data_IF_403606260245
#
_entry.id   IF_403606260245
#
_cell.length_a   1.000
_cell.length_b   1.000
_cell.length_c   1.000
_cell.angle_alpha   90.00
_cell.angle_beta   90.00
_cell.angle_gamma   90.00
#
_symmetry.space_group_name_H-M   'P 1'
#
loop_
_entity.id
_entity.type
_entity.pdbx_description
1 polymer ?
#
# COMPACT_ATOMS: atom_id res chain seq x y z
N UNK A 1 16.47 -66.43 -28.08
CA UNK A 1 16.70 -65.95 -29.03
C UNK A 1 15.29 -65.12 -29.20
N UNK A 2 14.85 -64.24 -28.63
CA UNK A 2 15.71 -62.88 -29.47
C UNK A 2 15.27 -61.62 -28.96
N UNK A 3 15.56 -60.77 -27.73
CA UNK A 3 16.72 -59.71 -28.13
C UNK A 3 15.93 -58.41 -28.72
N UNK A 4 16.08 -57.24 -27.86
CA UNK A 4 15.88 -56.12 -28.97
C UNK A 4 16.51 -55.55 -29.31
N UNK A 5 16.83 -54.04 -30.21
CA UNK A 5 17.50 -53.14 -29.77
C UNK A 5 16.56 -51.74 -29.75
N UNK A 6 17.41 -50.70 -29.19
CA UNK A 6 17.37 -49.50 -28.96
C UNK A 6 18.35 -48.45 -29.74
N UNK A 7 17.82 -47.34 -30.21
CA UNK A 7 18.55 -45.91 -30.27
C UNK A 7 19.74 -46.20 -31.52
N UNK A 8 19.61 -45.18 -32.63
CA UNK A 8 20.26 -44.09 -33.13
C UNK A 8 19.89 -43.49 -34.11
N UNK A 9 20.62 -42.16 -34.32
CA UNK A 9 20.71 -40.97 -35.53
C UNK A 9 19.72 -40.69 -35.76
N UNK A 10 19.36 -39.19 -36.54
CA UNK A 10 20.05 -38.70 -36.97
C UNK A 10 20.24 -37.08 -36.85
N UNK A 11 21.43 -36.46 -37.23
CA UNK A 11 21.92 -35.08 -36.82
C UNK A 11 21.07 -34.04 -37.62
N UNK A 12 20.79 -33.07 -37.34
CA UNK A 12 21.34 -31.61 -38.19
C UNK A 12 20.16 -31.07 -39.37
N UNK A 13 19.27 -29.76 -38.97
CA UNK A 13 19.31 -29.21 -39.77
C UNK A 13 18.99 -27.76 -39.08
N UNK A 14 19.72 -26.54 -38.79
CA UNK A 14 19.85 -25.36 -38.47
C UNK A 14 19.51 -24.70 -39.90
N UNK A 15 18.34 -23.68 -39.70
CA UNK A 15 18.12 -22.57 -40.31
C UNK A 15 17.54 -21.22 -39.46
N UNK A 16 17.49 -19.96 -39.87
CA UNK A 16 17.30 -19.00 -39.03
C UNK A 16 15.96 -18.22 -38.79
N UNK A 17 15.70 -17.90 -37.77
CA UNK A 17 14.82 -17.05 -37.40
C UNK A 17 15.08 -15.17 -37.33
N UNK A 18 14.56 -14.73 -38.41
CA UNK A 18 15.64 -13.07 -38.64
C UNK A 18 14.29 -12.25 -37.18
N UNK A 19 15.44 -11.89 -36.11
CA UNK A 19 15.03 -10.68 -35.77
C UNK A 19 15.15 -9.17 -36.16
N UNK A 20 13.82 -8.69 -36.01
CA UNK A 20 13.48 -7.43 -36.71
C UNK A 20 11.91 -7.29 -36.00
N UNK A 21 11.47 -6.86 -34.76
CA UNK A 21 10.67 -5.42 -34.63
C UNK A 21 10.84 -5.46 -33.37
N UNK A 22 10.88 -3.93 -32.96
CA UNK A 22 11.16 -2.76 -31.66
C UNK A 22 9.67 -3.29 -30.98
N UNK A 23 10.22 -3.79 -29.24
CA UNK A 23 9.27 -4.35 -29.07
C UNK A 23 8.87 -3.15 -28.19
N UNK A 24 7.67 -2.71 -28.39
CA UNK A 24 6.74 -1.57 -27.63
C UNK A 24 7.14 -1.15 -26.37
N UNK A 25 7.16 -0.20 -25.33
CA UNK A 25 7.22 -0.37 -23.81
C UNK A 25 6.56 -0.99 -22.84
N UNK A 26 4.96 -0.98 -23.76
CA UNK A 26 3.73 -2.09 -22.80
C UNK A 26 4.27 -3.23 -22.51
N UNK A 27 4.54 -3.96 -23.41
CA UNK A 27 4.60 -5.58 -23.93
C UNK A 27 5.64 -5.80 -22.15
N UNK A 28 7.01 -4.94 -22.51
CA UNK A 28 7.88 -5.09 -21.87
C UNK A 28 7.35 -5.17 -20.31
N UNK A 29 6.56 -4.11 -19.58
CA UNK A 29 6.41 -3.90 -18.75
C UNK A 29 5.16 -4.91 -17.84
N UNK A 30 4.47 -5.42 -18.82
CA UNK A 30 3.51 -6.49 -18.75
C UNK A 30 4.26 -7.49 -18.17
N UNK A 31 4.91 -8.09 -18.90
CA UNK A 31 5.78 -9.08 -18.84
C UNK A 31 6.84 -9.33 -17.87
N UNK A 32 7.28 -8.40 -17.17
CA UNK A 32 8.25 -8.27 -16.17
C UNK A 32 6.98 -8.66 -14.91
N UNK A 33 5.91 -7.73 -14.64
CA UNK A 33 4.47 -7.87 -13.72
C UNK A 33 4.13 -9.49 -13.71
N UNK A 34 4.53 -10.39 -14.68
CA UNK A 34 4.11 -11.52 -14.58
C UNK A 34 5.32 -12.89 -14.27
N UNK A 35 6.50 -12.03 -15.13
CA UNK A 35 7.82 -12.80 -14.48
C UNK A 35 7.84 -12.30 -12.84
N UNK A 36 7.30 -11.58 -12.18
CA UNK A 36 7.36 -11.15 -10.49
C UNK A 36 6.78 -12.23 -9.94
N UNK A 37 5.12 -12.22 -10.57
CA UNK A 37 4.07 -13.00 -9.96
C UNK A 37 4.78 -14.57 -10.01
N UNK A 38 5.86 -14.96 -10.90
CA UNK A 38 6.19 -16.16 -10.81
C UNK A 38 7.06 -16.51 -9.71
N UNK A 39 8.23 -15.45 -10.01
CA UNK A 39 9.31 -15.78 -8.85
C UNK A 39 8.91 -15.73 -7.26
N UNK A 40 8.10 -14.96 -7.20
CA UNK A 40 7.04 -14.75 -5.57
C UNK A 40 6.72 -16.05 -5.39
N UNK A 41 6.16 -17.11 -6.57
CA UNK A 41 5.65 -18.14 -5.94
C UNK A 41 6.55 -19.20 -6.12
N UNK A 42 7.99 -19.40 -6.51
CA UNK A 42 9.03 -19.85 -6.33
C UNK A 42 9.78 -20.14 -5.17
N UNK A 43 10.08 -18.51 -5.01
CA UNK A 43 10.35 -18.38 -3.30
C UNK A 43 9.18 -18.58 -2.09
N UNK A 44 8.10 -18.61 -2.23
CA UNK A 44 6.93 -19.29 -1.61
C UNK A 44 7.36 -21.01 -1.47
N UNK A 45 7.48 -21.29 -2.10
CA UNK A 45 7.91 -22.65 -1.93
C UNK A 45 9.13 -23.16 -1.36
N UNK A 46 9.84 -22.67 -1.12
CA UNK A 46 11.36 -22.73 -0.03
C UNK A 46 10.28 -22.68 1.30
N UNK A 47 10.70 -24.11 2.07
CA UNK A 47 10.42 -24.39 3.86
C UNK A 47 11.26 -23.03 4.54
N UNK A 48 9.99 -22.39 5.25
CA UNK A 48 10.08 -21.23 6.03
C UNK A 48 10.41 -22.04 7.27
N UNK A 49 12.10 -22.58 7.32
CA UNK A 49 12.56 -23.20 8.62
C UNK A 49 13.96 -22.03 8.65
N UNK A 50 13.79 -21.39 10.13
CA UNK A 50 14.78 -20.76 10.95
C UNK A 50 15.62 -19.80 11.11
N UNK A 51 15.00 -18.62 9.44
CA UNK A 51 15.81 -17.60 10.08
C UNK A 51 15.11 -15.90 10.27
N UNK A 52 13.96 -16.47 11.16
CA UNK A 52 13.25 -15.25 11.95
C UNK A 52 13.55 -15.54 13.57
N UNK A 53 14.47 -16.11 14.13
CA UNK A 53 15.22 -15.95 15.28
C UNK A 53 16.04 -14.84 14.93
N UNK A 54 16.85 -14.96 14.17
CA UNK A 54 17.72 -13.75 13.72
C UNK A 54 17.32 -12.17 13.86
N UNK A 55 16.29 -12.11 13.33
CA UNK A 55 15.40 -10.63 12.84
C UNK A 55 14.98 -9.90 14.26
N UNK A 56 14.17 -10.90 15.37
CA UNK A 56 14.08 -10.96 16.52
C UNK A 56 15.19 -9.55 17.51
N UNK A 57 16.65 -10.02 17.10
CA UNK A 57 17.36 -9.11 18.02
C UNK A 57 17.57 -7.64 17.04
N UNK A 58 17.19 -7.59 15.51
CA UNK A 58 17.31 -6.22 15.35
C UNK A 58 16.59 -5.24 16.02
N UNK A 59 14.96 -5.52 16.65
CA UNK A 59 14.08 -4.86 17.29
C UNK A 59 14.28 -4.60 18.84
N UNK A 60 15.64 -5.50 19.13
CA UNK A 60 15.99 -5.59 20.59
C UNK A 60 17.14 -4.25 21.33
N UNK A 61 17.44 -3.38 20.41
CA UNK A 61 18.25 -2.50 20.58
C UNK A 61 17.05 -1.40 20.89
N UNK A 62 16.58 -1.24 21.88
CA UNK A 62 15.84 -0.38 22.32
C UNK A 62 16.97 0.76 22.29
N UNK A 63 16.54 1.81 21.08
CA UNK A 63 17.30 3.24 21.25
C UNK A 63 16.49 4.11 22.67
N UNK A 64 16.91 4.09 23.31
CA UNK A 64 16.18 4.52 24.79
C UNK A 64 15.77 6.24 24.92
N UNK A 65 14.43 6.69 23.97
CA UNK A 65 14.46 8.05 24.35
C UNK A 65 15.43 8.63 24.96
N UNK A 66 16.61 9.56 24.06
CA UNK A 66 17.23 10.44 23.93
C UNK A 66 16.55 11.59 23.74
N UNK A 67 15.87 12.23 24.93
CA UNK A 67 15.81 13.59 25.03
C UNK A 67 16.66 14.48 24.92
N UNK A 68 17.59 14.88 24.07
CA UNK A 68 19.14 15.86 23.80
C UNK A 68 18.77 16.88 23.04
N UNK A 69 18.59 17.88 24.35
CA UNK A 69 18.62 19.48 24.00
C UNK A 69 19.92 19.72 23.43
N UNK A 70 19.82 19.62 22.01
CA UNK A 70 20.89 20.11 21.04
C UNK A 70 21.28 21.80 21.08
N UNK A 71 22.15 22.39 22.02
CA UNK A 71 22.50 23.68 21.86
C UNK A 71 23.67 23.48 20.65
N UNK A 72 23.42 24.74 19.96
CA UNK A 72 24.16 24.84 18.82
C UNK A 72 25.81 24.91 18.63
N UNK A 73 25.61 24.20 17.32
CA UNK A 73 26.87 24.58 16.40
C UNK A 73 26.51 24.56 14.90
N UNK A 74 26.92 25.95 15.07
CA UNK A 74 26.72 26.12 13.21
C UNK A 74 27.88 25.71 12.63
N UNK A 75 27.49 24.87 11.84
CA UNK A 75 28.28 24.70 10.75
C UNK A 75 27.69 24.69 9.42
N UNK A 76 27.93 25.53 8.46
CA UNK A 76 27.26 25.95 7.17
C UNK A 76 27.51 24.69 6.24
N UNK A 77 25.87 24.20 6.40
CA UNK A 77 25.50 23.05 5.68
C UNK A 77 24.98 23.95 4.45
N UNK A 78 25.29 23.65 2.68
CA UNK A 78 24.41 24.46 2.06
C UNK A 78 22.70 24.38 1.92
N UNK A 79 22.44 25.26 1.53
CA UNK A 79 21.38 25.17 1.36
C UNK A 79 20.85 24.16 -0.03
N UNK A 80 21.32 23.00 0.81
CA UNK A 80 20.23 21.24 -0.33
C UNK A 80 18.87 21.63 0.20
N UNK A 81 18.07 20.80 -0.65
CA UNK A 81 16.94 20.83 -1.01
C UNK A 81 16.26 20.05 -0.24
N UNK A 82 15.78 20.01 1.29
CA UNK A 82 14.84 19.86 1.87
C UNK A 82 13.90 18.34 1.41
N UNK A 83 14.37 17.16 1.68
CA UNK A 83 13.63 16.03 0.99
C UNK A 83 12.65 16.26 1.25
N UNK A 84 11.33 16.33 0.06
CA UNK A 84 10.21 16.33 -0.40
C UNK A 84 9.58 14.80 -0.46
N UNK A 85 8.76 14.90 0.57
CA UNK A 85 7.58 13.96 0.93
C UNK A 85 6.36 13.78 0.24
N UNK A 86 6.14 13.72 -0.96
CA UNK A 86 4.76 13.45 -1.59
C UNK A 86 3.98 11.86 -1.09
N UNK A 87 2.99 12.75 -0.80
CA UNK A 87 1.20 11.65 -1.13
C UNK A 87 0.42 12.25 -1.90
N UNK A 88 0.07 11.53 -3.49
CA UNK A 88 -0.75 11.81 -4.20
C UNK A 88 -1.59 10.77 -4.65
N UNK A 89 -3.10 11.67 -4.17
CA UNK A 89 -4.37 10.67 -4.22
C UNK A 89 -4.40 9.42 -5.11
N UNK A 90 -4.71 8.38 -4.93
CA UNK A 90 -4.79 7.05 -5.72
C UNK A 90 -6.10 7.44 -6.62
N UNK A 91 -6.98 8.76 -6.39
CA UNK A 91 -8.29 8.77 -6.54
C UNK A 91 -7.99 9.75 -8.20
N UNK A 92 -7.04 10.54 -8.12
CA UNK A 92 -6.54 10.95 -9.31
C UNK A 92 -6.68 10.22 -10.09
N UNK A 93 -7.28 10.83 -11.42
CA UNK A 93 -7.50 10.29 -13.05
C UNK A 93 -6.11 9.51 -13.43
N UNK A 94 -6.12 9.03 -14.24
CA UNK A 94 -5.05 8.25 -14.84
C UNK A 94 -4.63 9.32 -15.94
N UNK A 95 -3.29 9.49 -15.67
CA UNK A 95 -2.62 10.52 -16.84
C UNK A 95 -2.34 9.97 -18.10
N UNK A 96 -2.65 9.88 -19.46
CA UNK A 96 -2.38 9.06 -20.07
C UNK A 96 -0.66 9.12 -20.67
N UNK A 97 0.02 9.87 -20.05
CA UNK A 97 1.51 9.64 -20.15
C UNK A 97 2.21 9.05 -19.51
N UNK A 98 1.90 9.00 -17.75
CA UNK A 98 3.01 9.32 -16.95
C UNK A 98 3.46 7.66 -16.52
N UNK A 99 4.22 6.87 -16.48
CA UNK A 99 4.70 5.77 -15.92
C UNK A 99 3.71 4.85 -14.43
N UNK A 100 3.47 3.97 -14.61
CA UNK A 100 2.43 3.33 -13.76
C UNK A 100 3.59 3.00 -12.42
N UNK A 101 3.02 3.62 -11.38
CA UNK A 101 3.91 3.33 -10.02
C UNK A 101 3.10 2.07 -9.44
N UNK A 102 4.49 1.05 -9.21
CA UNK A 102 3.77 -0.04 -8.56
C UNK A 102 3.17 0.37 -7.42
N UNK A 103 2.11 -0.57 -7.78
CA UNK A 103 0.91 -0.30 -5.88
C UNK A 103 0.63 -1.62 -6.03
N UNK A 104 0.99 -1.76 -4.29
CA UNK A 104 0.31 -3.09 -3.22
C UNK A 104 -0.99 -2.25 -2.87
N UNK A 105 -2.61 -3.59 -2.96
CA UNK A 105 -3.27 -3.19 -1.90
C UNK A 105 -3.62 -4.17 -0.78
N UNK A 106 -3.92 -3.78 0.25
CA UNK A 106 -3.44 -4.63 1.51
C UNK A 106 -5.06 -5.18 1.78
N UNK A 107 -5.88 -6.06 2.08
CA UNK A 107 -7.13 -6.08 1.97
C UNK A 107 -7.72 -6.63 3.72
N UNK A 108 -7.90 -6.10 4.91
CA UNK A 108 -7.89 -6.41 6.35
C UNK A 108 -9.14 -6.74 6.63
N UNK A 109 -9.61 -7.71 7.42
CA UNK A 109 -10.77 -8.45 7.77
C UNK A 109 -11.65 -7.01 8.43
N UNK A 110 -12.13 -6.13 7.77
CA UNK A 110 -13.07 -4.96 7.65
C UNK A 110 -14.39 -5.46 6.61
N UNK A 111 -15.42 -5.45 7.00
CA UNK A 111 -16.39 -4.84 6.24
C UNK A 111 -16.39 -4.90 4.68
N UNK A 112 -16.77 -5.11 3.86
CA UNK A 112 -16.86 -4.22 2.76
C UNK A 112 -18.33 -4.03 2.35
N UNK A 113 -18.46 -2.38 2.44
CA UNK A 113 -20.17 -1.88 1.36
C UNK A 113 -19.79 -2.55 0.42
N UNK A 114 -21.24 -3.13 -0.04
CA UNK A 114 -21.72 -3.80 -1.66
C UNK A 114 -21.90 -2.31 -2.41
N UNK A 115 -21.16 -2.46 -3.57
CA UNK A 115 -22.22 -0.95 -4.59
C UNK A 115 -23.18 -1.63 -4.93
N UNK A 116 -24.22 -0.32 -5.76
CA UNK A 116 -25.49 -0.80 -5.87
C UNK A 116 -25.29 -1.74 -6.99
N UNK A 117 -24.78 -2.33 -7.49
CA UNK A 117 -24.70 -3.05 -9.10
C UNK A 117 -23.85 -4.49 -7.86
N UNK A 118 -23.78 -4.66 -6.70
CA UNK A 118 -23.36 -5.85 -6.24
C UNK A 118 -21.77 -5.97 -6.25
N UNK A 119 -20.98 -4.63 -6.83
CA UNK A 119 -19.90 -5.16 -7.12
C UNK A 119 -18.51 -4.54 -5.73
N UNK A 120 -17.39 -4.87 -5.89
CA UNK A 120 -16.51 -3.56 -4.58
C UNK A 120 -17.16 -2.05 -4.04
N UNK A 121 -16.92 -1.49 -3.20
CA UNK A 121 -17.11 -0.37 -3.14
C UNK A 121 -16.58 0.57 -3.75
N UNK A 122 -17.54 1.63 -4.32
CA UNK A 122 -16.40 2.72 -5.08
C UNK A 122 -15.24 3.20 -4.83
N UNK A 123 -14.79 3.04 -2.97
CA UNK A 123 -13.57 3.13 -3.07
C UNK A 123 -12.26 1.93 -3.34
N UNK A 124 -12.59 1.00 -2.51
CA UNK A 124 -12.37 -0.15 -2.96
C UNK A 124 -11.97 -0.65 -4.36
N UNK A 125 -13.04 -0.49 -5.39
CA UNK A 125 -12.81 -0.69 -6.69
C UNK A 125 -11.50 0.37 -7.05
N UNK A 126 -11.56 1.27 -7.02
CA UNK A 126 -10.44 2.61 -7.26
C UNK A 126 -9.56 1.82 -6.75
N UNK A 127 -9.37 1.56 -5.74
CA UNK A 127 -7.92 0.94 -4.88
C UNK A 127 -7.19 -0.40 -5.71
N UNK A 128 -8.58 -1.47 -5.84
CA UNK A 128 -8.26 -2.48 -6.57
C UNK A 128 -7.85 -2.16 -8.21
N UNK A 129 -8.32 -1.17 -8.64
CA UNK A 129 -7.75 -1.03 -10.05
C UNK A 129 -6.42 -0.71 -10.41
N UNK A 130 -6.06 0.58 -9.41
CA UNK A 130 -4.61 1.35 -9.20
C UNK A 130 -3.61 0.00 -8.75
N UNK A 131 -4.06 -1.13 -8.20
CA UNK A 131 -3.08 -2.09 -7.65
C UNK A 131 -2.65 -3.19 -8.59
N UNK A 132 -1.34 -3.40 -8.68
CA UNK A 132 -0.86 -4.39 -9.29
C UNK A 132 -0.51 -5.53 -8.50
N UNK A 133 -0.15 -5.56 -7.07
CA UNK A 133 -0.20 -6.93 -6.41
C UNK A 133 -1.32 -6.90 -5.02
N UNK A 134 -1.61 -7.56 -4.92
CA UNK A 134 -3.16 -7.68 -3.86
C UNK A 134 -3.02 -8.97 -3.52
N UNK A 135 -3.16 -8.35 -1.57
CA UNK A 135 -3.07 -9.38 -0.79
C UNK A 135 -4.16 -9.24 0.33
N UNK A 136 -4.87 -9.80 0.79
CA UNK A 136 -5.69 -10.24 1.73
C UNK A 136 -5.13 -10.52 2.72
N UNK A 137 -5.17 -10.19 3.69
CA UNK A 137 -4.55 -10.23 5.53
C UNK A 137 -5.64 -11.14 6.45
N UNK A 138 -5.18 -12.51 6.06
CA UNK A 138 -6.13 -13.21 6.58
C UNK A 138 -7.90 -13.50 6.76
N UNK A 139 -8.48 -13.31 7.48
CA UNK A 139 -9.88 -13.13 6.77
C UNK A 139 -10.43 -11.36 6.32
N UNK A 140 -9.50 -10.91 5.94
CA UNK A 140 -9.92 -9.90 4.64
C UNK A 140 -10.01 -10.46 3.31
N UNK A 141 -9.96 -11.93 3.42
CA UNK A 141 -9.79 -13.31 1.83
C UNK A 141 -11.60 -13.26 2.62
N UNK A 142 -12.18 -13.64 3.40
CA UNK A 142 -13.68 -13.81 3.32
C UNK A 142 -14.11 -12.38 3.00
N UNK A 143 -13.93 -11.08 3.59
CA UNK A 143 -14.27 -10.03 2.90
C UNK A 143 -14.58 -10.13 1.58
N UNK A 144 -13.65 -9.73 1.00
CA UNK A 144 -13.50 -10.12 -0.29
C UNK A 144 -14.53 -10.97 -1.05
N UNK A 145 -14.36 -12.81 -0.25
CA UNK A 145 -15.13 -13.65 -1.00
C UNK A 145 -16.52 -13.10 -0.86
N UNK A 146 -17.11 -12.71 0.26
CA UNK A 146 -19.00 -12.36 0.46
C UNK A 146 -19.30 -11.19 -0.65
N UNK A 147 -18.36 -10.30 -0.86
CA UNK A 147 -18.53 -9.66 -2.25
C UNK A 147 -18.52 -10.16 -3.53
N UNK A 148 -17.79 -11.21 -3.77
CA UNK A 148 -17.28 -12.32 -5.15
C UNK A 148 -18.86 -13.09 -5.36
N UNK A 149 -18.91 -13.82 -4.11
CA UNK A 149 -19.89 -14.95 -3.60
C UNK A 149 -21.38 -14.37 -3.86
N UNK A 150 -21.84 -12.94 -3.72
CA UNK A 150 -23.30 -12.36 -3.39
C UNK A 150 -23.87 -12.17 -4.63
N UNK A 151 -23.13 -11.69 -6.10
CA UNK A 151 -23.19 -12.03 -7.33
C UNK A 151 -23.85 -13.47 -7.86
N UNK A 152 -23.40 -14.34 -6.85
CA UNK A 152 -24.13 -15.89 -7.97
C UNK A 152 -25.52 -16.00 -7.79
N UNK A 153 -26.58 -15.11 -7.76
CA UNK A 153 -27.80 -15.66 -8.46
C UNK A 153 -28.32 -16.24 -10.08
N UNK A 154 -26.99 -15.72 -10.75
CA UNK A 154 -27.31 -16.28 -11.89
C UNK A 154 -26.03 -16.73 -12.62
N UNK A 155 -25.59 -18.03 -12.64
CA UNK A 155 -24.71 -19.11 -12.75
C UNK A 155 -24.01 -18.87 -13.93
N UNK A 156 -24.19 -17.49 -14.56
CA UNK A 156 -23.70 -17.74 -15.79
C UNK A 156 -22.88 -15.77 -16.66
N UNK A 157 -22.49 -15.25 -15.65
CA UNK A 157 -21.70 -14.34 -14.86
C UNK A 157 -20.92 -14.28 -13.57
N UNK A 158 -19.82 -14.71 -14.30
CA UNK A 158 -18.66 -14.75 -13.35
C UNK A 158 -17.76 -13.79 -13.52
N UNK A 159 -18.30 -12.62 -14.24
CA UNK A 159 -16.96 -11.81 -14.40
C UNK A 159 -16.30 -10.99 -13.48
N UNK A 160 -16.92 -10.87 -12.24
CA UNK A 160 -16.07 -10.29 -10.99
C UNK A 160 -15.28 -11.28 -10.42
N UNK A 161 -14.44 -12.14 -11.42
CA UNK A 161 -13.36 -13.21 -9.88
C UNK A 161 -12.55 -12.00 -9.59
N UNK A 162 -12.55 -11.43 -8.29
CA UNK A 162 -11.82 -10.77 -7.55
C UNK A 162 -10.97 -11.81 -6.56
N UNK A 163 -9.96 -12.47 -7.63
CA UNK A 163 -8.56 -12.93 -6.80
C UNK A 163 -7.48 -12.19 -6.48
N UNK A 164 -7.45 -11.97 -5.03
CA UNK A 164 -5.82 -11.49 -5.05
C UNK A 164 -4.64 -12.56 -5.37
N UNK A 165 -3.74 -11.83 -5.05
CA UNK A 165 -2.14 -12.36 -5.66
C UNK A 165 -1.83 -13.08 -4.05
N UNK A 166 -1.86 -12.91 -3.40
CA UNK A 166 -1.65 -13.62 -1.95
C UNK A 166 -2.85 -13.35 -0.72
N UNK A 167 -3.02 -14.49 0.26
CA UNK A 167 -3.63 -14.84 1.18
C UNK A 167 -2.72 -14.84 1.95
N UNK A 168 -2.44 -14.07 3.49
CA UNK A 168 -1.49 -14.52 4.51
C UNK A 168 -1.97 -13.91 6.15
N UNK A 169 -1.39 -14.48 6.81
CA UNK A 169 -2.06 -14.09 8.21
C UNK A 169 -1.56 -15.70 9.10
N UNK A 170 -2.07 -15.48 10.40
CA UNK A 170 -2.29 -17.01 11.11
C UNK A 170 -3.14 -17.72 10.80
N UNK A 171 -3.98 -17.42 9.66
CA UNK A 171 -5.23 -17.89 9.50
C UNK A 171 -6.17 -18.39 10.46
N UNK A 172 -6.39 -18.06 11.28
CA UNK A 172 -7.15 -18.26 12.20
C UNK A 172 -8.47 -17.67 12.59
N UNK A 173 -9.16 -16.85 11.39
CA UNK A 173 -9.77 -15.95 10.89
C UNK A 173 -10.45 -16.49 9.38
N UNK A 174 -9.81 -16.65 8.39
CA UNK A 174 -10.33 -17.39 7.09
C UNK A 174 -10.87 -18.21 7.40
N UNK A 175 -12.24 -18.53 6.71
CA UNK A 175 -13.08 -19.38 6.91
C UNK A 175 -12.54 -20.75 5.65
N UNK A 176 -13.16 -21.92 5.94
CA UNK A 176 -12.58 -23.32 5.08
C UNK A 176 -13.08 -23.19 4.35
N UNK A 177 -14.16 -22.77 4.04
CA UNK A 177 -14.77 -23.13 2.26
C UNK A 177 -14.30 -21.55 1.62
N UNK A 178 -14.01 -20.42 2.38
CA UNK A 178 -13.15 -19.41 1.60
C UNK A 178 -12.25 -19.91 1.04
N UNK A 179 -10.75 -20.79 2.08
CA UNK A 179 -9.85 -20.95 1.81
C UNK A 179 -9.90 -22.10 0.20
N UNK A 180 -10.97 -23.01 0.33
CA UNK A 180 -10.37 -23.58 -0.62
C UNK A 180 -11.05 -23.19 -1.76
N UNK A 181 -11.87 -22.18 -1.98
CA UNK A 181 -12.26 -21.75 -3.10
C UNK A 181 -11.10 -21.02 -3.79
N UNK A 182 -10.08 -19.80 -3.15
CA UNK A 182 -9.36 -19.56 -3.34
C UNK A 182 -7.81 -20.11 -4.05
N UNK A 183 -7.80 -21.32 -2.97
CA UNK A 183 -6.67 -22.24 -3.37
C UNK A 183 -7.43 -23.43 -4.56
N UNK A 184 -8.32 -24.01 -4.60
CA UNK A 184 -8.95 -23.77 -6.32
C UNK A 184 -8.69 -23.56 -7.37
N UNK A 185 -8.50 -22.13 -6.95
CA UNK A 185 -8.16 -20.55 -8.12
C UNK A 185 -6.72 -20.41 -8.13
N UNK A 186 -5.99 -21.37 -7.47
CA UNK A 186 -4.44 -20.84 -7.52
C UNK A 186 -3.79 -19.71 -6.77
N UNK A 187 -4.87 -19.01 -6.08
CA UNK A 187 -4.26 -18.52 -4.54
C UNK A 187 -3.34 -19.15 -4.04
N UNK A 188 -2.39 -18.42 -3.53
CA UNK A 188 -1.34 -18.88 -2.75
C UNK A 188 -1.68 -18.30 -1.79
N UNK A 189 -1.88 -19.27 -0.57
CA UNK A 189 -2.21 -18.67 1.32
C UNK A 189 -0.86 -19.32 2.03
N UNK A 190 -0.18 -18.26 2.50
CA UNK A 190 1.19 -18.23 3.42
C UNK A 190 0.40 -18.48 4.78
N UNK A 191 0.81 -19.34 6.10
CA UNK A 191 0.38 -18.83 6.98
C UNK A 191 1.99 -18.81 7.78
N UNK A 192 1.47 -17.61 8.59
CA UNK A 192 2.54 -16.96 9.21
C UNK A 192 2.33 -17.12 10.59
N UNK A 193 2.96 -18.14 11.73
CA UNK A 193 2.37 -18.61 13.03
C UNK A 193 2.74 -17.31 13.95
N UNK A 194 3.92 -16.47 13.54
CA UNK A 194 4.23 -14.96 14.53
C UNK A 194 2.47 -14.51 15.67
N UNK A 195 2.51 -14.64 16.89
CA UNK A 195 1.30 -13.79 17.40
C UNK A 195 1.98 -12.80 18.18
N UNK A 196 3.27 -11.86 17.74
CA UNK A 196 3.77 -10.71 18.42
C UNK A 196 3.03 -9.75 17.03
N UNK A 197 2.71 -10.43 15.78
CA UNK A 197 2.45 -9.24 15.23
C UNK A 197 1.00 -9.48 14.52
N UNK A 198 0.34 -8.30 14.38
CA UNK A 198 -0.70 -8.16 13.58
C UNK A 198 -0.98 -8.81 12.35
N UNK A 199 -2.04 -9.20 11.52
CA UNK A 199 -2.60 -9.18 10.08
C UNK A 199 -2.11 -8.64 9.18
N UNK A 200 -2.21 -6.90 9.58
CA UNK A 200 -1.78 -6.15 8.63
C UNK A 200 0.08 -6.41 8.41
N UNK A 201 0.89 -6.30 9.76
CA UNK A 201 2.32 -6.64 9.97
C UNK A 201 2.29 -7.94 8.58
N UNK A 202 2.28 -8.62 9.12
CA UNK A 202 2.01 -9.82 8.01
C UNK A 202 2.05 -9.90 6.38
N UNK A 203 0.78 -9.29 6.27
CA UNK A 203 0.86 -8.52 5.07
C UNK A 203 1.95 -7.31 4.72
N UNK A 204 2.48 -6.56 5.36
CA UNK A 204 3.62 -5.37 4.83
C UNK A 204 4.82 -6.48 4.74
N UNK A 205 5.25 -7.59 5.85
CA UNK A 205 6.28 -7.96 5.10
C UNK A 205 5.94 -8.81 3.77
N UNK A 206 4.75 -9.69 3.58
CA UNK A 206 4.24 -10.24 1.69
C UNK A 206 4.52 -8.80 0.76
N UNK A 207 4.35 -7.39 1.15
CA UNK A 207 4.65 -6.24 0.36
C UNK A 207 6.35 -6.20 0.40
N UNK A 208 6.71 -6.27 1.73
CA UNK A 208 8.33 -6.02 1.40
C UNK A 208 8.91 -7.35 0.57
N UNK A 209 8.81 -7.94 0.53
CA UNK A 209 9.14 -8.99 -0.65
C UNK A 209 8.54 -8.70 -2.03
N UNK A 210 7.73 -8.29 -2.07
CA UNK A 210 7.17 -7.58 -3.16
C UNK A 210 8.23 -6.37 -3.98
N UNK A 211 8.16 -5.45 -2.87
CA UNK A 211 9.21 -4.96 -3.27
C UNK A 211 10.64 -4.63 -3.68
N UNK A 212 10.93 -5.62 -2.83
CA UNK A 212 12.59 -6.27 -2.89
C UNK A 212 12.79 -6.88 -4.41
N UNK A 213 11.55 -7.83 -4.53
CA UNK A 213 11.76 -8.40 -6.17
C UNK A 213 11.60 -7.25 -7.23
N UNK A 214 10.91 -6.48 -7.13
CA UNK A 214 10.71 -5.48 -7.87
C UNK A 214 12.33 -4.66 -7.82
N UNK A 215 13.05 -3.96 -6.98
CA UNK A 215 14.54 -3.68 -7.39
C UNK A 215 15.58 -4.08 -7.66
N UNK A 216 15.32 -5.83 -7.62
CA UNK A 216 16.29 -6.74 -8.05
C UNK A 216 16.22 -6.79 -9.09
N UNK A 217 14.43 -6.42 -10.19
CA UNK A 217 14.63 -6.71 -11.45
C UNK A 217 14.99 -5.49 -11.83
N UNK A 218 14.91 -4.50 -11.70
CA UNK A 218 15.05 -3.20 -11.78
C UNK A 218 16.60 -2.08 -11.79
N UNK A 219 17.41 -3.12 -11.15
CA UNK A 219 18.49 -3.04 -10.60
C UNK A 219 19.37 -3.06 -11.93
N UNK A 220 19.31 -3.03 -12.97
CA UNK A 220 20.16 -2.39 -14.32
C UNK A 220 19.91 -1.34 -15.02
N UNK A 221 18.79 -0.40 -14.05
CA UNK A 221 18.66 1.26 -14.55
C UNK A 221 19.07 1.62 -13.01
N UNK A 222 19.81 2.64 -13.15
CA UNK A 222 20.03 3.58 -12.40
C UNK A 222 18.78 4.79 -11.02
N UNK A 223 17.78 3.91 -11.25
CA UNK A 223 16.36 4.58 -11.09
C UNK A 223 15.64 3.99 -9.39
N UNK A 224 15.89 4.54 -8.66
CA UNK A 224 14.94 4.44 -7.64
C UNK A 224 13.59 4.18 -7.59
N UNK A 225 13.19 3.23 -7.64
CA UNK A 225 11.67 2.31 -7.93
C UNK A 225 10.72 3.04 -6.79
N UNK A 226 9.95 4.21 -7.04
CA UNK A 226 9.06 4.44 -5.88
C UNK A 226 7.74 3.64 -6.19
N UNK A 227 7.33 3.43 -5.08
CA UNK A 227 6.01 2.57 -4.99
C UNK A 227 4.79 3.00 -4.33
N UNK A 228 4.01 2.30 -4.05
CA UNK A 228 2.19 2.83 -3.25
C UNK A 228 2.12 1.71 -2.54
N UNK A 229 1.47 1.83 -1.59
CA UNK A 229 1.02 0.58 -0.59
C UNK A 229 -0.66 0.79 0.33
N UNK A 230 -1.52 0.59 -0.72
CA UNK A 230 -3.09 1.09 -0.08
C UNK A 230 -3.74 0.17 0.67
N UNK A 231 -4.17 0.44 1.62
CA UNK A 231 -4.70 -0.50 2.68
C UNK A 231 -5.73 -0.32 3.03
N UNK A 232 -6.45 -1.37 2.59
CA UNK A 232 -8.36 -1.32 3.03
C UNK A 232 -8.29 -1.83 4.62
N UNK A 233 -9.41 -1.21 4.83
CA UNK A 233 -10.14 -1.40 6.37
C UNK A 233 -9.06 -0.91 7.38
N UNK A 234 -8.65 -1.12 8.44
CA UNK A 234 -8.42 -0.82 9.81
C UNK A 234 -8.97 0.80 10.44
N UNK A 235 -10.31 0.83 10.73
CA UNK A 235 -11.07 1.81 10.93
C UNK A 235 -12.96 1.11 11.07
N UNK A 236 -13.31 1.70 12.26
CA UNK A 236 -14.59 1.05 12.48
C UNK A 236 -14.91 -0.16 13.23
N UNK A 237 -13.45 -0.22 13.59
CA UNK A 237 -14.09 -2.00 14.24
C UNK A 237 -13.49 -2.15 15.74
N UNK A 238 -12.72 -3.12 15.91
CA UNK A 238 -12.22 -3.11 17.28
C UNK A 238 -11.17 -1.97 17.45
N UNK A 239 -11.03 -1.17 18.45
CA UNK A 239 -10.42 0.08 18.55
C UNK A 239 -9.18 -0.58 18.66
N UNK A 240 -8.59 -1.32 19.41
CA UNK A 240 -7.08 -1.65 19.89
C UNK A 240 -6.72 -2.29 17.91
N UNK A 241 -7.25 -2.58 17.82
CA UNK A 241 -6.91 -3.18 16.44
C UNK A 241 -6.80 -2.02 15.06
N UNK A 242 -7.42 -1.10 15.23
CA UNK A 242 -7.25 0.54 14.71
C UNK A 242 -5.85 1.09 15.21
N UNK A 243 -5.58 0.91 16.60
CA UNK A 243 -4.01 1.33 16.67
C UNK A 243 -3.18 0.91 16.82
N UNK A 244 -3.25 -0.70 16.41
CA UNK A 244 -2.32 -1.29 16.00
C UNK A 244 -2.26 -1.09 14.34
N UNK A 245 -3.67 -0.72 13.67
CA UNK A 245 -2.92 -0.28 12.18
C UNK A 245 -2.62 1.02 12.52
N UNK A 246 -2.34 2.12 13.26
CA UNK A 246 -1.66 2.95 13.04
C UNK A 246 -0.17 2.62 13.32
N UNK A 247 0.11 2.36 14.22
CA UNK A 247 1.25 1.71 15.03
C UNK A 247 1.99 0.94 13.79
N UNK A 248 1.24 0.25 12.95
CA UNK A 248 2.08 -0.49 11.90
C UNK A 248 2.53 0.81 10.65
N UNK A 249 1.39 1.98 10.59
CA UNK A 249 2.59 3.35 9.67
C UNK A 249 3.40 3.81 10.31
N UNK A 250 3.59 3.77 11.81
CA UNK A 250 4.99 4.49 12.35
C UNK A 250 5.74 3.25 12.06
N UNK A 251 5.92 2.13 12.29
CA UNK A 251 7.06 1.10 12.12
C UNK A 251 7.43 0.88 10.81
N UNK A 252 6.23 0.51 9.75
CA UNK A 252 6.78 0.60 8.21
C UNK A 252 7.10 1.46 7.65
N UNK A 253 6.42 2.28 7.93
CA UNK A 253 6.56 4.03 7.13
C UNK A 253 8.18 4.54 7.12
N UNK A 254 8.89 4.22 8.14
CA UNK A 254 10.32 4.72 8.82
C UNK A 254 11.55 3.47 8.15
N UNK A 255 10.93 2.49 7.88
CA UNK A 255 11.87 1.12 7.45
C UNK A 255 12.48 1.90 6.05
N UNK A 256 13.79 1.56 6.28
CA UNK A 256 14.44 1.87 4.77
C UNK A 256 13.84 1.38 3.66
N UNK A 257 13.16 0.08 3.60
CA UNK A 257 13.03 -0.59 2.22
C UNK A 257 11.63 0.49 1.48
N UNK A 258 10.76 1.08 2.74
CA UNK A 258 9.82 1.97 2.54
C UNK A 258 10.27 2.94 2.44
N UNK A 259 10.95 3.61 2.30
CA UNK A 259 11.87 5.04 1.83
C UNK A 259 11.44 5.15 0.71
N UNK A 260 10.89 5.48 -0.23
CA UNK A 260 10.12 5.48 -1.49
C UNK A 260 8.90 5.07 -1.82
N UNK A 261 8.14 4.47 -0.32
CA UNK A 261 6.77 4.07 -0.74
C UNK A 261 5.92 4.98 0.37
N UNK A 262 4.69 4.90 -0.55
CA UNK A 262 3.69 6.18 0.41
C UNK A 262 2.91 4.97 1.12
N UNK A 263 2.25 4.96 1.84
CA UNK A 263 1.46 3.67 2.39
C UNK A 263 0.56 5.07 3.12
N UNK A 264 -0.56 4.14 3.24
CA UNK A 264 -1.70 4.71 3.50
C UNK A 264 -3.20 3.86 3.73
N UNK A 265 -3.90 4.10 4.50
CA UNK A 265 -5.29 3.41 5.13
C UNK A 265 -6.28 4.18 4.09
N UNK A 266 -7.22 3.17 3.97
CA UNK A 266 -8.67 3.66 3.21
C UNK A 266 -9.59 2.96 4.03
N UNK A 267 -10.82 3.60 4.60
CA UNK A 267 -11.89 3.18 4.50
C UNK A 267 -13.44 3.63 4.01
N UNK A 268 -14.39 3.66 4.08
CA UNK A 268 -15.52 4.16 3.32
C UNK A 268 -15.73 5.39 3.45
N UNK A 269 -15.06 5.96 4.71
CA UNK A 269 -15.47 6.84 5.31
C UNK A 269 -14.39 8.32 5.85
N UNK A 270 -13.08 7.19 5.69
CA UNK A 270 -11.51 8.27 6.11
C UNK A 270 -10.63 7.09 5.67
N UNK A 271 -9.70 8.13 5.15
CA UNK A 271 -8.74 8.00 4.99
C UNK A 271 -7.20 8.65 6.17
N UNK A 272 -6.51 7.84 5.72
CA UNK A 272 -5.07 8.04 6.82
C UNK A 272 -3.97 7.66 6.53
N UNK A 273 -2.46 8.32 6.93
CA UNK A 273 -1.32 8.25 6.27
C UNK A 273 -0.36 8.79 7.25
N UNK A 274 1.07 8.54 7.36
CA UNK A 274 1.75 8.71 8.45
C UNK A 274 2.83 9.96 7.90
N UNK A 275 2.78 11.38 8.46
CA UNK A 275 3.83 12.43 7.91
C UNK A 275 5.29 12.15 8.62
N UNK A 276 6.08 12.20 7.84
CA UNK A 276 7.57 12.20 8.62
C UNK A 276 8.19 13.32 9.02
N UNK A 277 8.44 13.37 9.67
CA UNK A 277 9.32 14.11 10.59
C UNK A 277 10.73 15.48 9.71
N UNK A 278 10.87 16.43 10.28
CA UNK A 278 12.06 16.95 9.62
C UNK A 278 12.99 16.11 9.25
N UNK A 279 14.19 16.66 8.42
CA UNK A 279 14.31 17.47 7.25
C UNK A 279 13.10 17.07 6.64
N UNK A 280 12.64 16.68 6.58
CA UNK A 280 11.42 16.26 5.43
C UNK A 280 10.20 17.41 5.30
N UNK A 281 9.87 17.63 4.45
CA UNK A 281 8.60 18.42 3.89
C UNK A 281 7.62 17.53 3.27
N UNK A 282 6.38 17.84 3.61
CA UNK A 282 5.30 16.19 3.13
C UNK A 282 4.08 17.67 2.53
N UNK A 283 4.45 16.91 0.95
CA UNK A 283 3.84 17.53 0.45
C UNK A 283 1.94 16.68 0.19
N UNK A 284 0.90 17.05 0.13
CA UNK A 284 -0.11 16.20 -0.15
C UNK A 284 -0.93 16.84 -0.70
N UNK A 285 -1.69 16.05 -1.74
CA UNK A 285 -2.48 16.20 -3.00
C UNK A 285 -3.29 14.99 -2.78
N UNK A 286 -4.88 15.86 -2.48
CA UNK A 286 -6.20 14.99 -2.47
C UNK A 286 -6.81 15.52 -3.46
N UNK A 287 -8.15 14.34 -3.41
CA UNK A 287 -8.63 14.47 -4.88
C UNK A 287 -10.36 15.63 -4.46
N UNK A 288 -10.50 15.89 -3.80
CA UNK A 288 -11.39 17.11 -3.12
C UNK A 288 -11.02 17.85 -2.44
N UNK A 289 -10.42 19.15 -2.79
CA UNK A 289 -10.12 20.05 -1.81
C UNK A 289 -11.23 20.68 -2.11
N UNK A 290 -11.50 21.98 -0.45
CA UNK A 290 -12.64 22.78 -0.46
C UNK A 290 -12.98 23.91 -1.83
N UNK A 291 -14.21 24.13 -2.08
CA UNK A 291 -14.79 24.69 -3.27
C UNK A 291 -13.81 24.60 -5.14
N UNK A 292 -13.45 23.53 -4.68
CA UNK A 292 -12.53 22.46 -5.95
C UNK A 292 -12.70 20.97 -6.77
N UNK A 293 -13.63 20.62 -7.41
CA UNK A 293 -13.60 19.16 -7.57
C UNK A 293 -12.39 19.32 -8.90
N UNK A 294 -11.46 18.15 -8.58
CA UNK A 294 -10.72 17.96 -9.94
C UNK A 294 -11.49 17.39 -11.02
N UNK A 295 -12.78 17.05 -11.09
CA UNK A 295 -13.31 16.74 -12.42
C UNK A 295 -14.28 16.20 -11.84
N UNK A 296 -14.99 17.45 -12.85
CA UNK A 296 -16.48 16.91 -13.60
C UNK A 296 -15.97 15.77 -14.46
N UNK A 297 -16.29 14.72 -14.05
CA UNK A 297 -16.51 13.62 -14.96
C UNK A 297 -17.39 13.68 -16.29
N UNK A 298 -17.37 13.29 -17.17
CA UNK A 298 -18.66 13.41 -18.29
C UNK A 298 -19.84 12.72 -17.89
N UNK A 299 -20.93 13.37 -17.16
CA UNK A 299 -22.29 12.98 -17.05
C UNK A 299 -22.23 11.17 -16.21
N UNK A 300 -22.68 11.45 -15.04
CA UNK A 300 -23.07 10.14 -13.96
C UNK A 300 -22.65 9.47 -13.33
N UNK A 301 -21.16 9.68 -13.65
CA UNK A 301 -20.40 8.56 -12.55
C UNK A 301 -20.26 9.00 -11.21
N UNK A 302 -20.67 8.41 -10.27
CA UNK A 302 -20.18 8.32 -8.85
C UNK A 302 -18.84 8.74 -8.48
N UNK A 303 -18.65 9.87 -8.21
CA UNK A 303 -16.95 10.31 -7.86
C UNK A 303 -16.43 10.28 -6.15
N UNK A 304 -15.60 8.96 -6.17
CA UNK A 304 -14.98 8.89 -4.61
C UNK A 304 -13.74 9.74 -4.64
N UNK A 305 -13.61 9.62 -3.09
CA UNK A 305 -12.02 10.74 -2.84
C UNK A 305 -11.64 11.43 -1.91
N UNK A 306 -11.06 11.34 -1.58
CA UNK A 306 -10.36 12.26 -0.29
C UNK A 306 -10.96 13.56 -0.03
N UNK A 307 -11.16 14.41 1.47
CA UNK A 307 -11.42 15.66 1.40
C UNK A 307 -12.91 16.48 1.55
N UNK A 308 -12.91 16.97 1.34
CA UNK A 308 -12.00 18.30 2.00
C UNK A 308 -11.77 17.97 3.72
N UNK A 309 -12.42 17.76 4.43
CA UNK A 309 -12.13 17.72 5.48
C UNK A 309 -10.80 17.12 6.12
N UNK A 310 -10.38 17.38 6.76
CA UNK A 310 -9.02 16.55 7.30
C UNK A 310 -8.45 16.96 9.07
N UNK A 311 -7.60 16.47 9.37
CA UNK A 311 -6.70 16.57 10.32
C UNK A 311 -5.46 16.11 10.81
N UNK A 312 -4.64 16.66 11.81
CA UNK A 312 -3.21 16.50 12.38
C UNK A 312 -3.41 15.99 13.54
N UNK A 313 -2.82 14.27 13.30
CA UNK A 313 -2.90 13.46 14.72
C UNK A 313 -1.76 13.56 15.32
N UNK A 314 -1.28 13.90 16.53
CA UNK A 314 0.13 13.52 16.98
C UNK A 314 -0.10 12.51 17.98
N UNK A 315 -0.75 11.25 17.44
CA UNK A 315 -0.30 10.19 17.97
C UNK A 315 0.65 9.18 18.20
N UNK A 316 1.93 9.49 18.09
CA UNK A 316 3.17 8.84 18.25
C UNK A 316 4.09 9.67 19.42
N UNK A 317 2.96 11.21 19.91
CA UNK A 317 3.84 12.03 20.79
C UNK A 317 3.76 13.63 20.33
N UNK A 318 4.04 14.56 21.19
CA UNK A 318 3.83 15.73 21.12
C UNK A 318 4.56 16.09 19.88
N UNK A 319 4.00 17.03 19.08
CA UNK A 319 5.14 17.97 17.71
C UNK A 319 5.09 19.08 18.27
N UNK A 320 6.25 19.57 19.12
CA UNK A 320 6.78 20.84 19.17
C UNK A 320 6.48 22.13 18.30
N UNK A 321 6.79 21.63 17.30
CA UNK A 321 6.40 22.98 15.80
C UNK A 321 6.33 21.78 14.88
N UNK A 322 5.02 22.70 14.31
CA UNK A 322 4.11 22.06 12.94
C UNK A 322 3.76 23.48 11.92
N UNK A 323 4.28 23.37 11.27
CA UNK A 323 4.11 24.54 10.26
C UNK A 323 3.21 23.78 8.64
N UNK A 324 2.10 24.61 8.66
CA UNK A 324 1.65 24.35 6.96
C UNK A 324 0.89 25.77 6.67
N UNK A 325 0.98 24.90 5.51
CA UNK A 325 -0.06 25.75 3.87
C UNK A 325 -0.91 25.12 3.38
N UNK A 326 -1.93 25.90 2.88
CA UNK A 326 -3.12 25.06 1.83
C UNK A 326 -3.88 24.04 2.96
N UNK A 327 -3.96 24.78 4.16
CA UNK A 327 -5.38 24.12 4.94
C UNK A 327 -5.71 25.52 5.27
N UNK A 328 -7.45 25.04 5.60
CA UNK A 328 -7.99 26.79 6.16
C UNK A 328 -8.05 27.16 7.23
N UNK A 329 -7.65 26.56 8.32
CA UNK A 329 -6.31 26.78 9.39
C UNK A 329 -5.09 25.96 9.54
N UNK A 330 -4.08 27.10 8.94
CA UNK A 330 -2.74 26.67 8.70
C UNK A 330 -2.15 27.19 9.96
N UNK A 331 -0.88 26.25 10.96
CA UNK A 331 -0.33 26.29 11.80
C UNK A 331 0.62 26.88 11.69
N UNK A 332 1.58 28.05 12.12
CA UNK A 332 2.81 28.66 12.21
C UNK A 332 4.02 28.48 13.15
N UNK A 333 4.31 27.05 13.58
CA UNK A 333 5.13 25.99 14.27
C UNK A 333 4.76 26.58 15.63
N UNK A 334 4.25 27.43 15.75
CA UNK A 334 4.46 28.44 17.11
C UNK A 334 3.65 27.82 18.39
N UNK A 335 2.59 26.94 18.29
CA UNK A 335 1.50 25.84 19.17
C UNK A 335 2.25 24.55 18.85
N UNK A 336 2.33 23.93 19.88
CA UNK A 336 2.81 22.61 20.00
C UNK A 336 1.31 21.63 19.67
N UNK A 337 1.49 20.68 18.75
CA UNK A 337 0.68 19.47 18.67
C UNK A 337 0.66 18.09 19.70
N UNK A 338 -0.29 18.01 20.76
CA UNK A 338 -0.12 16.94 21.58
C UNK A 338 -1.52 16.19 21.74
N UNK A 339 -1.63 15.10 22.51
CA UNK A 339 -3.47 14.46 22.86
C UNK A 339 -2.91 15.20 24.52
N UNK A 340 -4.01 15.83 24.78
CA UNK A 340 -4.59 16.74 26.02
C UNK A 340 -3.89 18.41 25.73
N UNK A 341 -3.28 18.68 24.78
CA UNK A 341 -3.45 19.66 23.87
C UNK A 341 -4.08 20.08 22.67
N UNK A 342 -3.60 21.26 21.61
CA UNK A 342 -4.00 20.94 20.77
C UNK A 342 -3.76 19.77 19.43
N UNK A 343 -4.87 19.52 19.05
CA UNK A 343 -4.86 18.27 18.26
C UNK A 343 -5.72 19.20 17.24
N UNK A 344 -5.45 19.16 15.40
CA UNK A 344 -5.81 20.03 14.73
C UNK A 344 -6.76 19.09 13.99
N UNK A 345 -8.51 18.67 14.77
CA UNK A 345 -9.83 18.20 14.26
C UNK A 345 -10.33 19.26 13.33
N UNK A 346 -10.92 18.59 12.40
CA UNK A 346 -11.89 19.06 11.26
C UNK A 346 -11.64 20.36 10.55
N UNK A 347 -10.22 20.13 10.35
CA UNK A 347 -9.59 21.44 9.60
C UNK A 347 -9.80 20.62 7.96
N UNK A 348 -9.65 21.98 7.20
CA UNK A 348 -9.69 21.18 5.51
C UNK A 348 -8.85 22.19 4.91
N UNK A 349 -8.85 21.32 3.78
CA UNK A 349 -7.96 21.52 3.01
C UNK A 349 -8.53 22.48 1.64
N UNK A 350 -7.80 23.55 1.47
CA UNK A 350 -8.16 24.51 0.77
C UNK A 350 -7.48 24.60 -0.66
N UNK A 351 -6.08 24.29 -0.60
CA UNK A 351 -5.08 24.26 -1.97
C UNK A 351 -5.12 22.99 -2.08
N UNK A 352 -4.62 22.95 -3.89
CA UNK A 352 -4.28 21.39 -4.60
C UNK A 352 -3.19 21.09 -3.97
N UNK A 353 -2.39 21.70 -3.08
CA UNK A 353 -1.39 21.20 -2.26
C UNK A 353 -1.17 21.32 -0.71
N UNK A 354 -1.05 20.51 -0.26
CA UNK A 354 -0.95 20.84 1.08
C UNK A 354 0.18 21.10 1.55
N UNK A 355 1.11 21.46 2.18
CA UNK A 355 2.58 21.32 2.92
C UNK A 355 2.68 21.28 4.20
N UNK A 356 3.32 20.19 4.87
CA UNK A 356 3.31 20.16 6.44
C UNK A 356 4.49 19.58 6.49
N UNK A 357 5.25 20.59 7.34
CA UNK A 357 6.36 20.03 8.09
C UNK A 357 6.12 20.12 9.99
N UNK A 358 7.45 19.61 10.11
CA UNK A 358 6.98 18.54 11.72
C UNK A 358 7.66 18.25 12.18
N UNK A 359 7.97 18.54 13.60
CA UNK A 359 9.21 18.34 14.27
C UNK A 359 9.45 16.44 14.90
N UNK A 360 8.01 16.24 14.94
CA UNK A 360 7.79 14.97 15.15
C UNK A 360 6.77 14.35 14.38
N UNK A 361 7.15 12.65 13.87
CA UNK A 361 5.84 11.94 12.97
C UNK A 361 4.41 12.36 13.61
N UNK A 362 3.62 12.45 12.36
CA UNK A 362 2.58 12.55 12.81
C UNK A 362 1.28 11.71 11.88
N UNK A 363 -0.18 11.26 12.15
CA UNK A 363 -0.73 11.01 11.26
C UNK A 363 -1.93 11.98 10.69
N UNK A 364 -1.74 12.32 9.70
CA UNK A 364 -2.71 13.01 8.75
C UNK A 364 -3.78 11.99 8.32
N UNK A 365 -4.86 12.86 7.88
CA UNK A 365 -6.22 11.84 8.00
C UNK A 365 -6.91 13.19 7.50
N UNK A 366 -8.03 12.86 6.57
CA UNK A 366 -9.17 13.01 5.42
C UNK A 366 -10.27 12.18 5.50
N UNK A 367 -11.62 13.07 5.46
CA UNK A 367 -12.73 12.11 5.18
C UNK A 367 -12.83 11.51 4.06
N UNK A 368 -13.16 10.49 3.61
CA UNK A 368 -13.47 9.95 2.38
C UNK A 368 -14.93 10.48 2.07
N UNK A 369 -15.11 11.36 0.27
CA UNK A 369 -16.35 11.50 0.31
C UNK A 369 -16.83 10.44 -0.91
N UNK A 370 -18.09 10.74 -1.70
CA UNK A 370 -18.83 9.88 -2.60
C UNK A 370 -20.08 11.03 -2.91
N UNK A 371 -19.47 11.46 -4.17
CA UNK A 371 -20.16 12.93 -4.95
C UNK A 371 -21.30 12.70 -6.14
#
# INVERSE_FOLDING_TARGET
MSRMPKVDEWRESSLPFPFSTQMHPDLFVTLIFSAAKIQLFANALVPIDNHWSSQAQYFSHRDPLHMMTARKSVESENDDERPIRRYDSPFFPDESEQPTIPTALIILNTPISKSANGDLSSALNVLWRKSSFRVCADGGANRLFDVSAGNASDETIFDTNYLPDLITGDLDSLFPNVREYYEKRGVPIIKVEDQDYHDLDKALMAVERWIENLDSTITQSTTTVKTKVLIYGGFGGRFDQEMGCMNALYVWGRKHMFRHTSIALYGEETCAFLLLAEPATNEIRISFPDGHCVSKLNGSDEVVGEGPSCGLIPLGGRCDAVVTSGLKWNLNGEVPLEFGGLVSSSNRVMDAVVTVQTSSPMIFTTEMIKR
#
